data_IF_937745124241
#
_entry.id   IF_937745124241
#
_cell.length_a   1.000
_cell.length_b   1.000
_cell.length_c   1.000
_cell.angle_alpha   90.00
_cell.angle_beta   90.00
_cell.angle_gamma   90.00
#
_symmetry.space_group_name_H-M   'P 1'
#
loop_
_entity.id
_entity.type
_entity.pdbx_description
1 polymer ?
#
# COMPACT_ATOMS: atom_id res chain seq x y z
N UNK A 1 11.19 31.11 -48.75
CA UNK A 1 11.38 30.00 -47.49
C UNK A 1 9.79 29.97 -47.14
N UNK A 2 9.81 28.46 -47.17
CA UNK A 2 8.86 27.38 -46.96
C UNK A 2 7.78 28.14 -45.73
N UNK A 3 6.39 28.46 -45.67
CA UNK A 3 5.81 29.20 -44.69
C UNK A 3 5.67 27.50 -43.76
N UNK A 4 6.31 28.39 -42.65
CA UNK A 4 5.58 26.98 -41.59
C UNK A 4 4.01 27.46 -41.34
N UNK A 5 3.57 25.50 -42.07
CA UNK A 5 2.37 25.10 -41.26
C UNK A 5 1.74 26.38 -40.35
N UNK A 6 0.34 26.67 -40.16
CA UNK A 6 0.07 27.32 -38.87
C UNK A 6 -0.69 26.26 -38.60
N UNK A 7 -0.59 25.93 -36.98
CA UNK A 7 -1.18 24.74 -36.34
C UNK A 7 -2.85 25.21 -36.15
N UNK A 8 -3.63 24.88 -36.51
CA UNK A 8 -4.62 25.07 -36.41
C UNK A 8 -5.43 23.93 -35.09
N UNK A 9 -5.89 24.42 -34.29
CA UNK A 9 -6.63 24.17 -33.34
C UNK A 9 -6.07 22.54 -32.86
N UNK A 10 -5.74 22.24 -31.59
CA UNK A 10 -6.04 21.39 -31.15
C UNK A 10 -6.70 20.41 -30.85
N UNK A 11 -8.09 20.53 -31.50
CA UNK A 11 -8.99 19.82 -31.64
C UNK A 11 -9.51 19.39 -33.25
N UNK A 12 -8.99 18.22 -33.55
CA UNK A 12 -9.80 18.04 -35.07
C UNK A 12 -11.24 17.84 -34.68
N UNK A 13 -11.69 18.48 -35.70
CA UNK A 13 -13.11 18.02 -35.80
C UNK A 13 -12.90 16.51 -36.68
N UNK A 14 -15.00 15.82 -36.81
CA UNK A 14 -15.23 14.88 -37.49
C UNK A 14 -14.50 15.24 -38.94
N UNK A 15 -15.26 16.78 -39.31
CA UNK A 15 -15.17 17.66 -40.88
C UNK A 15 -13.25 17.19 -41.01
N UNK A 16 -12.73 17.69 -40.33
CA UNK A 16 -11.22 17.66 -40.53
C UNK A 16 -10.57 16.59 -41.24
N UNK A 17 -11.11 15.47 -40.17
CA UNK A 17 -11.27 13.97 -40.78
C UNK A 17 -11.63 13.54 -41.74
N UNK A 18 -12.53 13.91 -41.98
CA UNK A 18 -12.86 13.25 -43.58
C UNK A 18 -12.66 14.36 -44.72
N UNK A 19 -12.12 15.19 -44.39
CA UNK A 19 -11.16 16.39 -45.88
C UNK A 19 -10.35 15.63 -46.13
N UNK A 20 -9.53 15.41 -44.84
CA UNK A 20 -8.15 14.24 -44.68
C UNK A 20 -8.19 13.55 -45.18
N UNK A 21 -9.04 12.47 -45.59
CA UNK A 21 -9.27 11.20 -45.89
C UNK A 21 -9.52 11.60 -47.47
N UNK A 22 -10.12 12.31 -47.70
CA UNK A 22 -10.54 12.92 -48.70
C UNK A 22 -9.42 13.34 -50.10
N UNK A 23 -8.65 14.05 -49.16
CA UNK A 23 -7.09 14.35 -49.76
C UNK A 23 -6.62 13.44 -49.57
N UNK A 24 -6.50 12.47 -49.30
CA UNK A 24 -5.25 11.37 -49.70
C UNK A 24 -5.83 10.04 -50.32
N UNK A 25 -7.51 9.81 -50.59
CA UNK A 25 -7.96 9.06 -51.22
C UNK A 25 -7.95 9.24 -52.77
N UNK A 26 -7.83 8.34 -53.69
CA UNK A 26 -7.89 8.73 -55.28
C UNK A 26 -9.20 9.24 -55.80
N UNK A 27 -8.41 10.00 -57.02
CA UNK A 27 -9.12 11.02 -57.53
C UNK A 27 -10.54 10.42 -58.16
N UNK A 28 -10.22 9.14 -58.12
CA UNK A 28 -12.33 8.33 -58.38
C UNK A 28 -12.82 9.09 -56.85
N UNK A 29 -12.22 8.92 -55.93
CA UNK A 29 -13.20 8.76 -54.26
C UNK A 29 -13.56 10.47 -54.22
N UNK A 30 -12.11 11.46 -54.52
CA UNK A 30 -12.22 12.98 -54.70
C UNK A 30 -13.34 13.43 -55.68
N UNK A 31 -13.41 12.70 -56.61
CA UNK A 31 -14.88 13.21 -57.69
C UNK A 31 -16.62 12.73 -57.19
N UNK A 32 -16.37 11.64 -56.32
CA UNK A 32 -17.83 11.61 -55.64
C UNK A 32 -18.08 11.97 -54.39
N UNK A 33 -16.94 11.86 -54.05
CA UNK A 33 -17.42 12.84 -52.24
C UNK A 33 -16.77 14.48 -52.28
N UNK A 34 -18.44 14.63 -51.96
CA UNK A 34 -17.84 16.30 -51.85
C UNK A 34 -17.21 16.75 -50.81
N UNK A 35 -16.39 17.80 -50.26
CA UNK A 35 -16.11 18.14 -48.90
C UNK A 35 -16.88 18.40 -48.19
N UNK A 36 -16.67 17.69 -46.63
CA UNK A 36 -17.11 17.78 -45.37
C UNK A 36 -17.25 19.16 -45.07
N UNK A 37 -18.42 19.63 -44.81
CA UNK A 37 -18.96 20.80 -43.93
C UNK A 37 -19.25 21.29 -42.72
N UNK A 38 -19.33 22.12 -42.05
CA UNK A 38 -20.08 21.85 -40.65
C UNK A 38 -21.68 21.82 -40.81
N UNK A 39 -22.27 21.56 -42.07
CA UNK A 39 -23.65 21.67 -42.38
C UNK A 39 -23.91 19.74 -42.01
N UNK A 40 -24.85 19.78 -40.99
CA UNK A 40 -25.14 18.39 -40.92
C UNK A 40 -25.73 17.49 -41.93
N UNK A 41 -26.21 18.04 -42.59
CA UNK A 41 -26.76 17.29 -43.90
C UNK A 41 -25.70 17.12 -45.15
N UNK A 42 -24.67 17.85 -45.40
CA UNK A 42 -23.91 17.36 -45.87
C UNK A 42 -23.07 16.49 -45.72
N UNK A 43 -22.69 16.26 -44.13
CA UNK A 43 -21.96 15.24 -43.47
C UNK A 43 -23.06 13.86 -43.85
N UNK A 44 -24.20 14.18 -43.95
CA UNK A 44 -25.25 12.40 -44.17
C UNK A 44 -25.15 12.23 -45.70
N UNK A 45 -25.27 13.28 -46.24
CA UNK A 45 -24.99 13.05 -48.01
C UNK A 45 -23.63 12.45 -48.35
N UNK A 46 -22.23 12.75 -47.56
CA UNK A 46 -21.03 11.83 -47.59
C UNK A 46 -21.28 10.71 -47.05
N UNK A 47 -21.71 10.64 -46.23
CA UNK A 47 -21.77 9.21 -45.44
C UNK A 47 -22.79 8.29 -46.13
N UNK A 48 -23.90 8.93 -47.15
CA UNK A 48 -24.69 7.91 -47.69
C UNK A 48 -24.02 7.39 -49.30
N UNK A 49 -23.36 8.55 -49.65
CA UNK A 49 -22.70 7.96 -51.34
C UNK A 49 -21.41 7.14 -50.95
N UNK A 50 -21.06 7.29 -49.82
CA UNK A 50 -20.11 6.29 -49.26
C UNK A 50 -20.49 4.75 -48.99
N UNK A 51 -21.56 4.68 -48.30
CA UNK A 51 -22.31 3.67 -48.10
C UNK A 51 -22.97 2.93 -48.92
N UNK A 52 -23.31 3.62 -50.87
CA UNK A 52 -23.58 3.29 -51.60
C UNK A 52 -22.64 2.61 -52.55
N UNK A 53 -21.74 2.97 -52.02
CA UNK A 53 -20.11 2.73 -53.21
C UNK A 53 -19.36 1.55 -52.37
N UNK A 54 -19.44 -0.01 -52.80
CA UNK A 54 -18.13 -0.89 -52.01
C UNK A 54 -17.17 -0.41 -52.13
N UNK A 55 -16.53 0.37 -53.41
CA UNK A 55 -15.46 0.59 -53.59
C UNK A 55 -14.96 1.92 -52.96
N UNK A 56 -16.15 2.63 -52.89
CA UNK A 56 -15.95 3.87 -52.40
C UNK A 56 -15.87 4.07 -50.39
N UNK A 57 -16.54 2.54 -49.91
CA UNK A 57 -16.21 2.18 -48.63
C UNK A 57 -14.96 2.06 -48.31
N UNK A 58 -14.37 0.89 -49.61
CA UNK A 58 -13.17 0.02 -48.90
C UNK A 58 -12.15 1.52 -49.30
N UNK A 59 -12.44 1.92 -50.08
CA UNK A 59 -11.08 2.93 -49.69
C UNK A 59 -11.37 3.93 -48.56
N UNK A 60 -12.13 4.91 -48.23
CA UNK A 60 -12.76 5.07 -47.03
C UNK A 60 -12.08 4.42 -45.48
N UNK A 61 -12.46 3.29 -46.11
CA UNK A 61 -12.37 2.04 -44.38
C UNK A 61 -10.78 1.92 -44.31
N UNK A 62 -9.73 1.90 -45.58
CA UNK A 62 -8.42 1.50 -45.69
C UNK A 62 -7.55 3.02 -45.13
N UNK A 63 -8.30 4.47 -45.84
CA UNK A 63 -7.84 5.50 -45.60
C UNK A 63 -7.70 5.90 -43.99
N UNK A 64 -8.87 5.73 -43.47
CA UNK A 64 -9.18 6.04 -42.40
C UNK A 64 -8.48 4.90 -41.31
N UNK A 65 -8.42 3.45 -41.44
CA UNK A 65 -7.22 2.48 -40.98
C UNK A 65 -5.73 3.04 -40.77
N UNK A 66 -5.44 3.37 -41.82
CA UNK A 66 -4.23 4.07 -42.29
C UNK A 66 -3.94 4.93 -40.98
N UNK A 67 -4.73 5.93 -41.16
CA UNK A 67 -4.41 7.00 -40.05
C UNK A 67 -5.13 6.60 -38.66
N UNK A 68 -5.83 6.02 -38.29
CA UNK A 68 -6.37 5.59 -37.18
C UNK A 68 -5.29 4.50 -36.51
N UNK A 69 -4.52 3.71 -37.28
CA UNK A 69 -3.41 2.61 -37.22
C UNK A 69 -2.56 3.36 -36.73
N UNK A 70 -1.92 4.31 -37.44
CA UNK A 70 -0.86 5.09 -36.12
C UNK A 70 -1.15 6.01 -35.38
N UNK A 71 -1.73 5.94 -34.71
CA UNK A 71 -2.36 6.21 -32.84
C UNK A 71 -1.37 5.30 -32.20
N UNK A 72 -0.07 5.48 -32.61
CA UNK A 72 1.18 4.84 -31.36
C UNK A 72 0.12 4.98 -29.84
N UNK A 73 -0.12 3.51 -29.92
CA UNK A 73 -0.22 3.45 -28.03
C UNK A 73 1.13 3.73 -27.19
N UNK A 74 0.87 5.05 -26.55
CA UNK A 74 1.83 5.80 -25.84
C UNK A 74 1.28 5.34 -24.12
N UNK A 75 0.93 4.27 -24.33
CA UNK A 75 0.45 3.79 -22.87
C UNK A 75 2.04 3.29 -22.41
N UNK A 76 2.97 4.04 -21.82
CA UNK A 76 3.50 4.08 -20.98
C UNK A 76 3.58 2.61 -20.09
N UNK A 77 4.13 1.35 -19.79
CA UNK A 77 4.36 0.97 -18.72
C UNK A 77 4.36 1.55 -17.96
N UNK A 78 3.32 1.47 -16.52
CA UNK A 78 4.17 1.70 -15.20
C UNK A 78 4.55 0.57 -14.18
N UNK A 79 6.04 1.43 -14.01
CA UNK A 79 6.48 0.33 -12.88
C UNK A 79 6.52 0.59 -11.15
N UNK A 80 6.27 -0.13 -10.10
CA UNK A 80 6.14 0.46 -9.12
C UNK A 80 6.92 1.04 -8.15
N UNK A 81 7.03 2.41 -8.03
CA UNK A 81 8.67 3.07 -8.11
C UNK A 81 8.96 2.64 -6.40
N UNK A 82 7.92 1.65 -5.66
CA UNK A 82 8.09 0.83 -3.98
C UNK A 82 9.33 -0.67 -4.60
N UNK A 83 9.40 -0.77 -5.76
CA UNK A 83 10.16 -2.32 -5.96
C UNK A 83 11.08 -2.73 -5.06
N UNK A 84 11.57 -1.54 -4.67
CA UNK A 84 12.82 -1.58 -4.28
C UNK A 84 12.73 -2.31 -2.34
N UNK A 85 11.30 -2.34 -1.85
CA UNK A 85 10.98 -2.78 -0.57
C UNK A 85 10.42 -3.98 -0.93
N UNK A 86 10.43 -4.81 -2.02
CA UNK A 86 10.11 -6.37 -2.18
C UNK A 86 11.52 -7.11 -1.98
N UNK A 87 10.86 -8.47 -1.08
CA UNK A 87 11.92 -9.36 -0.89
C UNK A 87 12.23 -10.08 -1.85
N UNK A 88 11.42 -10.28 -3.08
CA UNK A 88 11.86 -11.13 -4.21
C UNK A 88 10.94 -11.77 -4.31
N UNK A 89 11.27 -13.20 -5.16
CA UNK A 89 10.33 -14.29 -5.23
C UNK A 89 10.57 -15.43 -3.87
N UNK A 90 9.04 -16.06 -3.53
CA UNK A 90 9.20 -16.69 -2.66
C UNK A 90 9.68 -18.35 -3.88
N UNK A 91 10.41 -18.76 -3.26
CA UNK A 91 10.27 -20.64 -4.40
C UNK A 91 9.35 -21.51 -3.54
N UNK A 92 9.10 -21.87 -2.29
CA UNK A 92 8.29 -22.26 -1.66
C UNK A 92 7.43 -21.65 -0.45
N UNK A 93 6.63 -22.19 -0.47
CA UNK A 93 5.43 -21.68 0.74
C UNK A 93 4.85 -20.54 0.48
N UNK A 94 3.41 -20.84 1.10
CA UNK A 94 2.31 -19.61 1.45
C UNK A 94 2.65 -18.94 2.76
N UNK A 95 3.54 -18.85 3.94
CA UNK A 95 3.85 -18.51 4.60
C UNK A 95 5.11 -18.39 5.17
N UNK A 96 5.45 -17.28 5.69
CA UNK A 96 6.84 -16.97 6.45
C UNK A 96 6.91 -16.67 7.71
N UNK A 97 8.47 -17.29 8.39
CA UNK A 97 8.18 -17.14 9.72
C UNK A 97 9.39 -15.86 9.76
N UNK A 98 8.93 -14.87 10.54
CA UNK A 98 10.00 -13.72 10.85
C UNK A 98 10.21 -13.89 12.48
N UNK A 99 11.65 -14.41 13.29
CA UNK A 99 12.17 -14.72 14.40
C UNK A 99 13.04 -13.92 14.27
N UNK A 100 12.55 -13.17 15.61
CA UNK A 100 13.71 -12.37 16.84
C UNK A 100 13.63 -12.95 17.69
N UNK A 101 15.39 -12.83 17.95
CA UNK A 101 15.84 -12.60 19.89
C UNK A 101 16.21 -11.80 19.95
N UNK A 102 15.75 -11.47 21.13
CA UNK A 102 15.90 -10.10 22.22
C UNK A 102 17.53 -10.39 22.39
N UNK A 103 17.94 -9.08 23.09
CA UNK A 103 19.33 -9.23 23.51
C UNK A 103 19.68 -10.09 24.75
N UNK A 104 20.84 -11.04 24.99
CA UNK A 104 20.87 -11.51 26.46
C UNK A 104 21.41 -10.76 27.37
N UNK A 105 20.44 -11.07 28.64
CA UNK A 105 20.41 -10.66 29.53
C UNK A 105 22.26 -10.97 30.12
N UNK A 106 22.92 -9.75 31.20
CA UNK A 106 24.47 -10.04 31.70
C UNK A 106 24.34 -10.54 33.46
N UNK A 107 24.99 -11.34 33.62
CA UNK A 107 25.04 -12.02 34.82
C UNK A 107 26.61 -11.59 35.43
N UNK A 108 26.54 -10.99 36.54
CA UNK A 108 27.52 -11.07 37.73
C UNK A 108 28.38 -12.30 37.54
N UNK A 109 29.78 -12.37 37.53
CA UNK A 109 30.35 -13.43 37.40
C UNK A 109 30.91 -13.60 39.19
N UNK A 110 30.03 -14.24 39.81
CA UNK A 110 30.35 -14.91 41.58
C UNK A 110 30.68 -16.28 41.49
N UNK A 111 31.86 -16.54 41.66
CA UNK A 111 32.42 -18.15 41.67
C UNK A 111 32.04 -18.57 42.86
N UNK A 112 31.74 -18.27 43.57
CA UNK A 112 30.61 -18.74 45.38
C UNK A 112 29.56 -19.39 44.88
N UNK A 113 28.64 -18.55 43.98
CA UNK A 113 27.49 -19.05 43.75
C UNK A 113 27.21 -19.82 42.06
N UNK A 114 28.59 -20.00 41.88
CA UNK A 114 28.57 -21.09 40.63
C UNK A 114 28.29 -22.05 40.36
N UNK A 115 28.27 -22.92 41.49
CA UNK A 115 28.16 -24.47 41.67
C UNK A 115 26.73 -24.85 41.88
N UNK A 116 25.82 -23.90 42.39
CA UNK A 116 24.34 -23.90 42.82
C UNK A 116 23.66 -23.36 41.60
N UNK A 117 24.12 -22.61 40.63
CA UNK A 117 23.67 -22.23 39.59
C UNK A 117 23.58 -22.26 38.15
N UNK A 118 25.05 -23.57 38.47
CA UNK A 118 25.15 -24.07 36.69
C UNK A 118 24.40 -25.04 35.73
N UNK A 119 22.78 -25.25 36.98
CA UNK A 119 21.94 -25.77 36.30
C UNK A 119 20.70 -25.17 36.48
N UNK A 120 20.94 -23.90 36.78
CA UNK A 120 19.72 -22.88 36.03
C UNK A 120 19.32 -22.52 34.98
N UNK A 121 18.33 -22.53 34.28
CA UNK A 121 17.96 -22.29 32.84
C UNK A 121 17.47 -20.66 32.93
N UNK A 122 18.11 -20.02 31.83
CA UNK A 122 17.71 -18.86 31.41
C UNK A 122 17.21 -19.14 29.88
N UNK A 123 15.82 -18.60 29.55
CA UNK A 123 15.37 -19.18 28.47
C UNK A 123 15.44 -17.20 27.35
N UNK A 124 15.74 -17.87 26.37
CA UNK A 124 15.92 -16.20 25.75
C UNK A 124 14.55 -15.64 25.87
N UNK A 125 14.04 -14.49 25.16
CA UNK A 125 13.37 -13.93 24.60
C UNK A 125 12.95 -13.73 23.44
N UNK A 126 12.29 -15.17 22.94
CA UNK A 126 12.31 -15.29 20.89
C UNK A 126 11.14 -14.98 20.91
N UNK A 127 10.90 -13.86 20.12
CA UNK A 127 9.50 -13.61 19.38
C UNK A 127 9.49 -13.77 17.91
N UNK A 128 7.95 -14.34 17.55
CA UNK A 128 7.63 -14.92 16.14
C UNK A 128 6.47 -14.13 15.52
N UNK A 129 6.83 -13.49 14.15
CA UNK A 129 4.97 -13.45 13.43
C UNK A 129 5.41 -13.97 12.63
N UNK A 130 4.21 -14.27 11.52
CA UNK A 130 4.03 -14.97 10.38
C UNK A 130 3.72 -14.12 9.82
N UNK A 131 3.98 -14.47 8.42
CA UNK A 131 3.59 -13.49 7.10
C UNK A 131 2.72 -14.65 6.19
N UNK A 132 1.71 -14.67 5.97
CA UNK A 132 0.53 -15.21 5.10
C UNK A 132 0.12 -14.79 3.80
N UNK A 133 0.26 -15.56 2.60
CA UNK A 133 -0.24 -15.03 1.79
C UNK A 133 -1.77 -14.26 1.13
N UNK A 134 -1.39 -13.04 1.21
CA UNK A 134 -3.00 -12.32 1.67
C UNK A 134 -3.79 -11.74 0.10
N UNK A 135 -2.73 -12.31 -1.25
CA UNK A 135 -3.32 -10.98 -2.63
C UNK A 135 -3.33 -12.35 -3.53
N UNK A 136 -4.31 -12.98 -3.99
CA UNK A 136 -4.18 -13.63 -4.89
C UNK A 136 -5.53 -13.24 -5.77
N UNK A 137 -4.72 -12.34 -7.16
CA UNK A 137 -5.75 -11.87 -7.70
C UNK A 137 -5.02 -12.36 -9.37
N UNK A 138 -5.96 -11.52 -10.36
CA UNK A 138 -5.62 -11.96 -12.06
C UNK A 138 -6.11 -10.99 -12.62
N UNK A 139 -5.71 -10.60 -13.96
CA UNK A 139 -6.16 -9.69 -15.10
C UNK A 139 -6.04 -10.60 -16.35
N UNK A 140 -7.65 -10.22 -16.61
CA UNK A 140 -8.05 -10.52 -17.59
C UNK A 140 -8.24 -9.66 -18.99
N UNK A 141 -7.52 -9.84 -20.67
CA UNK A 141 -7.78 -9.37 -21.20
C UNK A 141 -8.39 -10.37 -22.18
N UNK A 142 -9.13 -9.76 -23.33
CA UNK A 142 -9.77 -10.31 -24.52
C UNK A 142 -9.71 -9.77 -25.77
N UNK A 143 -9.14 -10.60 -26.52
CA UNK A 143 -8.45 -9.81 -28.24
C UNK A 143 -9.68 -10.66 -28.95
N UNK A 144 -10.50 -10.44 -29.85
CA UNK A 144 -11.51 -10.54 -30.60
C UNK A 144 -10.27 -10.89 -32.09
N UNK A 145 -11.12 -11.55 -33.10
CA UNK A 145 -10.33 -12.05 -34.32
C UNK A 145 -10.38 -10.97 -34.86
N UNK A 146 -11.34 -10.03 -34.94
CA UNK A 146 -11.58 -8.88 -35.94
C UNK A 146 -10.74 -7.68 -35.81
N UNK A 147 -10.25 -7.64 -34.52
CA UNK A 147 -9.17 -6.79 -33.84
C UNK A 147 -8.12 -7.59 -34.41
N UNK A 148 -7.93 -8.89 -34.33
CA UNK A 148 -6.62 -9.33 -34.67
C UNK A 148 -6.53 -9.23 -36.47
N UNK A 149 -7.66 -9.08 -37.45
CA UNK A 149 -7.90 -9.01 -38.76
C UNK A 149 -7.32 -7.48 -38.84
N UNK A 150 -7.82 -6.43 -37.98
CA UNK A 150 -7.65 -4.97 -38.59
C UNK A 150 -5.91 -4.90 -38.36
N UNK A 151 -5.31 -5.59 -36.89
CA UNK A 151 -4.31 -5.31 -36.86
C UNK A 151 -2.77 -6.07 -37.84
N UNK A 152 -3.68 -6.76 -38.76
CA UNK A 152 -2.90 -7.67 -40.22
C UNK A 152 -2.51 -6.75 -41.22
N UNK A 153 -3.55 -5.82 -41.31
CA UNK A 153 -3.59 -4.82 -41.89
C UNK A 153 -1.95 -3.92 -42.32
N UNK A 154 -1.31 -3.84 -41.10
CA UNK A 154 -0.12 -3.33 -40.90
C UNK A 154 1.17 -4.39 -40.53
N UNK A 155 2.05 -4.23 -40.83
CA UNK A 155 3.55 -5.37 -40.70
C UNK A 155 3.56 -5.43 -38.98
N UNK A 156 3.84 -4.36 -38.57
CA UNK A 156 3.73 -3.87 -36.95
C UNK A 156 2.70 -3.61 -35.89
N UNK A 157 1.37 -4.28 -37.00
CA UNK A 157 0.55 -3.81 -36.06
C UNK A 157 -0.27 -5.17 -34.89
N UNK A 158 0.14 -6.50 -35.14
CA UNK A 158 -0.15 -7.12 -34.11
C UNK A 158 0.45 -7.43 -32.76
N UNK A 159 2.03 -6.89 -33.24
CA UNK A 159 3.05 -7.53 -32.05
C UNK A 159 2.95 -5.94 -31.71
N UNK A 160 2.70 -4.76 -32.17
CA UNK A 160 1.94 -3.85 -31.18
C UNK A 160 1.03 -3.99 -30.15
N UNK A 161 -0.33 -4.18 -30.99
CA UNK A 161 -1.40 -4.87 -30.78
C UNK A 161 -1.74 -5.71 -29.28
N UNK A 162 -0.33 -6.90 -29.40
CA UNK A 162 -0.54 -8.04 -28.41
C UNK A 162 0.79 -7.21 -27.17
N UNK A 163 1.36 -6.82 -27.20
CA UNK A 163 2.41 -6.07 -26.59
C UNK A 163 1.98 -4.64 -25.87
N UNK A 164 0.93 -4.10 -26.63
CA UNK A 164 0.01 -3.05 -25.50
C UNK A 164 -0.65 -3.39 -24.77
N UNK A 165 -1.52 -4.77 -25.08
CA UNK A 165 -2.72 -5.66 -24.41
C UNK A 165 -1.93 -5.98 -23.03
N UNK A 166 -0.45 -7.10 -22.85
CA UNK A 166 0.42 -7.33 -22.45
C UNK A 166 1.05 -6.37 -21.68
N UNK A 167 1.12 -5.57 -21.98
CA UNK A 167 1.87 -3.74 -20.95
C UNK A 167 0.62 -3.84 -20.39
N UNK A 168 -0.41 -3.44 -20.36
CA UNK A 168 -1.54 -2.92 -19.86
C UNK A 168 -2.03 -3.89 -18.69
N UNK A 169 -2.04 -5.68 -18.74
CA UNK A 169 -2.02 -6.20 -17.56
C UNK A 169 -0.86 -6.01 -16.73
N UNK A 170 0.50 -5.68 -17.33
CA UNK A 170 1.44 -5.85 -16.17
C UNK A 170 1.24 -4.19 -15.12
N UNK A 171 1.31 -3.55 -16.24
CA UNK A 171 0.78 -1.96 -15.78
C UNK A 171 -0.22 -1.73 -14.65
N UNK A 172 -1.24 -2.55 -14.58
CA UNK A 172 -2.45 -2.80 -13.65
C UNK A 172 -1.96 -3.24 -12.60
N UNK A 173 -1.63 -4.58 -12.83
CA UNK A 173 -0.51 -5.23 -11.71
C UNK A 173 0.24 -4.48 -10.79
N UNK A 174 1.27 -4.03 -11.35
CA UNK A 174 2.59 -2.47 -10.62
C UNK A 174 1.57 -1.49 -10.07
N UNK A 175 0.71 -0.87 -11.04
CA UNK A 175 -0.42 0.09 -10.09
C UNK A 175 -1.03 -0.87 -9.01
N UNK A 176 -1.51 -1.98 -9.09
CA UNK A 176 -2.36 -2.67 -7.91
C UNK A 176 -1.33 -3.19 -6.65
N UNK A 177 -0.11 -3.46 -7.02
CA UNK A 177 1.05 -3.41 -5.94
C UNK A 177 1.56 -2.54 -4.70
N UNK A 178 1.50 -0.86 -6.12
CA UNK A 178 1.86 0.34 -5.06
C UNK A 178 0.80 0.93 -4.44
N UNK A 179 -0.64 0.47 -4.58
CA UNK A 179 -1.66 0.94 -3.85
C UNK A 179 -1.89 0.37 -2.82
N UNK A 180 -1.99 -0.82 -3.04
CA UNK A 180 -1.51 -2.00 -2.12
C UNK A 180 -0.51 -1.67 -0.66
N UNK A 181 0.87 -1.75 -1.31
CA UNK A 181 1.79 -1.02 -0.11
C UNK A 181 1.44 0.07 0.47
N UNK A 182 1.16 1.22 -0.11
CA UNK A 182 0.53 2.58 0.17
C UNK A 182 -0.77 2.27 1.27
N UNK A 183 -1.52 1.80 0.60
CA UNK A 183 -2.81 1.25 1.66
C UNK A 183 -2.29 0.61 3.24
N UNK A 184 -1.20 -0.30 2.80
CA UNK A 184 -0.87 -1.54 3.85
C UNK A 184 0.01 -0.54 4.89
N UNK A 185 0.88 0.89 4.44
CA UNK A 185 1.54 1.88 5.36
C UNK A 185 0.62 2.75 5.88
N UNK A 186 -0.33 3.21 5.23
CA UNK A 186 -1.25 4.12 5.93
C UNK A 186 -2.12 3.47 7.01
N UNK A 187 -2.85 2.28 7.16
CA UNK A 187 -3.22 1.30 8.17
C UNK A 187 -2.23 1.19 9.28
N UNK A 188 -1.02 0.73 8.65
CA UNK A 188 -0.33 0.61 10.08
C UNK A 188 0.26 1.94 10.78
N UNK A 189 0.10 3.07 9.86
CA UNK A 189 0.66 4.22 10.78
C UNK A 189 -1.05 4.64 11.01
N UNK A 190 -2.20 4.59 10.76
CA UNK A 190 -3.47 4.58 11.43
C UNK A 190 -3.79 3.69 12.67
N UNK A 191 -3.28 2.59 12.72
CA UNK A 191 -3.52 1.19 13.96
C UNK A 191 -1.96 2.22 15.01
N UNK A 192 -1.54 2.73 14.97
CA UNK A 192 -0.53 3.27 15.63
C UNK A 192 0.73 2.15 15.89
N UNK A 193 1.14 1.66 14.86
CA UNK A 193 2.21 1.01 14.97
C UNK A 193 3.38 1.37 14.20
N UNK A 194 3.29 2.74 14.42
CA UNK A 194 4.50 3.73 14.11
C UNK A 194 5.09 4.69 15.40
N UNK A 195 6.27 4.70 15.47
CA UNK A 195 6.46 5.84 17.18
C UNK A 195 6.28 6.93 16.00
N UNK A 196 5.88 7.89 16.62
CA UNK A 196 5.41 9.38 16.24
C UNK A 196 5.78 10.07 17.17
N UNK A 197 6.39 10.93 15.97
CA UNK A 197 7.44 12.25 16.41
C UNK A 197 6.79 13.64 15.56
N UNK A 198 6.42 14.19 16.83
CA UNK A 198 5.93 15.61 16.58
C UNK A 198 6.88 16.46 16.02
N UNK A 199 6.18 17.08 15.16
CA UNK A 199 6.68 18.23 14.00
C UNK A 199 5.92 19.06 13.78
N UNK A 200 6.27 20.59 13.80
CA UNK A 200 5.48 21.62 12.99
C UNK A 200 4.99 21.40 11.41
N UNK A 201 3.71 22.27 11.66
CA UNK A 201 3.27 21.83 9.93
C UNK A 201 4.20 22.59 9.27
N UNK A 202 4.84 21.45 8.16
CA UNK A 202 5.87 21.88 7.24
C UNK A 202 5.53 23.03 6.32
N UNK A 203 6.19 23.88 6.39
CA UNK A 203 6.35 25.74 5.74
C UNK A 203 7.68 25.67 5.22
N UNK A 204 8.31 26.88 4.36
CA UNK A 204 9.33 27.48 3.97
C UNK A 204 10.08 28.12 4.99
N UNK A 205 8.78 28.15 5.98
CA UNK A 205 10.07 29.04 7.32
C UNK A 205 10.67 28.03 8.23
N UNK A 206 9.81 27.07 8.51
CA UNK A 206 10.08 25.69 9.73
C UNK A 206 11.19 24.63 8.67
N UNK A 207 11.10 24.49 7.23
CA UNK A 207 11.91 23.70 7.05
C UNK A 207 13.07 22.81 7.47
N UNK A 208 13.78 23.70 7.86
CA UNK A 208 15.21 23.43 8.64
C UNK A 208 15.09 22.72 9.85
N UNK A 209 13.92 23.50 10.65
CA UNK A 209 13.62 22.53 12.09
C UNK A 209 13.28 21.43 12.07
N UNK A 210 12.14 21.07 11.09
CA UNK A 210 11.71 19.89 10.64
C UNK A 210 12.64 18.72 10.24
N UNK A 211 13.35 19.19 9.30
CA UNK A 211 14.84 18.44 9.00
C UNK A 211 15.89 18.15 10.13
N UNK A 212 16.32 18.84 11.27
CA UNK A 212 16.70 18.96 12.07
C UNK A 212 16.12 17.51 12.85
N UNK A 213 14.77 17.61 13.13
CA UNK A 213 14.21 16.30 13.74
C UNK A 213 14.18 15.00 13.33
N UNK A 214 13.96 15.25 11.81
CA UNK A 214 13.98 14.07 10.95
C UNK A 214 15.82 13.22 11.48
N UNK A 215 16.48 14.06 11.03
CA UNK A 215 18.19 13.65 11.07
C UNK A 215 18.26 13.11 12.78
N UNK A 216 17.69 13.54 13.81
CA UNK A 216 18.09 13.73 14.94
C UNK A 216 17.20 12.05 15.38
N UNK A 217 16.40 11.76 14.65
CA UNK A 217 15.56 10.80 15.18
C UNK A 217 16.69 9.47 14.02
N UNK A 218 16.76 9.85 12.75
CA UNK A 218 17.84 9.20 12.16
C UNK A 218 18.75 8.82 12.77
N UNK A 219 19.80 9.57 13.84
CA UNK A 219 20.73 9.17 14.07
C UNK A 219 20.22 8.23 15.44
N UNK A 220 19.53 8.51 15.87
CA UNK A 220 18.54 7.44 17.49
C UNK A 220 18.37 6.57 17.35
N UNK A 221 18.03 6.10 16.21
CA UNK A 221 17.03 4.98 15.34
C UNK A 221 19.13 3.90 15.05
N UNK A 222 20.04 4.53 15.17
CA UNK A 222 20.88 3.25 14.97
C UNK A 222 21.88 2.88 16.43
N UNK A 223 21.25 3.65 17.46
CA UNK A 223 21.19 2.77 18.88
C UNK A 223 20.23 1.63 19.26
N UNK A 224 20.31 0.59 19.72
CA UNK A 224 19.51 -0.57 20.59
C UNK A 224 18.28 0.56 20.90
N UNK A 225 17.11 0.71 20.35
CA UNK A 225 15.76 0.70 21.76
C UNK A 225 14.97 -0.03 21.08
N UNK A 226 14.19 -0.17 22.14
CA UNK A 226 12.61 -0.65 22.46
C UNK A 226 11.40 0.48 21.90
N UNK A 227 11.77 1.72 21.78
CA UNK A 227 11.04 2.79 21.37
C UNK A 227 10.78 2.48 19.86
N UNK A 228 11.36 2.29 19.02
CA UNK A 228 10.68 2.31 17.33
C UNK A 228 10.36 1.45 16.78
N UNK A 229 10.13 0.65 17.36
CA UNK A 229 9.33 -1.07 16.81
C UNK A 229 7.93 -1.03 17.73
N UNK A 230 7.02 -1.88 16.93
CA UNK A 230 5.56 -2.12 17.50
C UNK A 230 5.69 -3.29 18.92
N UNK A 231 7.01 -4.05 18.46
CA UNK A 231 6.92 -5.16 19.05
C UNK A 231 7.64 -4.86 20.55
N UNK A 232 8.17 -4.03 20.75
CA UNK A 232 9.16 -3.59 21.78
C UNK A 232 10.57 -4.38 21.91
N UNK A 233 11.03 -4.65 21.00
CA UNK A 233 12.49 -5.26 20.62
C UNK A 233 13.20 -4.48 20.71
N UNK A 234 14.68 -5.02 21.05
CA UNK A 234 16.25 -3.85 21.42
C UNK A 234 16.89 -4.25 19.80
N UNK A 235 16.08 -3.37 18.84
CA UNK A 235 16.18 -2.93 17.73
C UNK A 235 17.06 -2.13 17.30
N UNK A 236 17.94 -1.71 16.24
CA UNK A 236 18.88 -0.93 15.39
C UNK A 236 18.57 -0.98 14.14
N UNK A 237 18.90 -0.01 13.42
CA UNK A 237 19.20 0.31 11.58
C UNK A 237 20.02 1.49 11.59
N UNK A 238 20.63 0.59 10.94
CA UNK A 238 21.97 1.44 10.33
C UNK A 238 21.56 2.39 9.29
N UNK A 239 22.46 3.36 8.79
CA UNK A 239 21.97 4.85 8.02
C UNK A 239 21.95 4.14 6.42
N UNK A 240 22.30 2.87 6.23
CA UNK A 240 22.23 2.34 5.31
C UNK A 240 20.88 1.45 5.05
N UNK A 241 19.78 1.23 6.40
CA UNK A 241 19.13 0.52 6.30
C UNK A 241 17.48 1.04 6.31
N UNK A 242 18.11 2.65 6.64
CA UNK A 242 16.96 3.40 7.02
C UNK A 242 16.59 4.20 5.73
N UNK A 243 15.11 3.66 5.32
CA UNK A 243 14.74 4.88 3.92
C UNK A 243 13.62 5.82 4.76
N UNK A 244 13.55 7.08 4.19
CA UNK A 244 13.03 8.10 4.37
C UNK A 244 11.99 8.31 3.23
N UNK A 245 10.10 7.89 3.40
CA UNK A 245 9.40 7.93 2.73
C UNK A 245 8.74 9.41 2.70
N UNK A 246 8.77 10.76 1.99
CA UNK A 246 8.09 11.85 1.90
C UNK A 246 6.86 11.92 0.94
N UNK A 247 6.36 13.19 1.73
CA UNK A 247 5.25 13.36 0.25
C UNK A 247 6.17 13.96 -0.55
N UNK A 248 5.18 14.64 -1.35
CA UNK A 248 5.78 14.94 -2.86
C UNK A 248 5.81 16.86 -2.52
N UNK A 249 5.15 17.13 -1.77
CA UNK A 249 4.87 18.59 -1.12
C UNK A 249 6.25 18.60 0.03
N UNK A 250 5.88 18.24 0.91
CA UNK A 250 7.40 18.02 1.74
C UNK A 250 8.78 17.92 0.88
N UNK A 251 8.94 16.96 0.03
CA UNK A 251 10.34 17.20 -0.61
C UNK A 251 10.21 18.19 -1.33
N UNK A 252 9.40 18.96 -1.92
CA UNK A 252 9.74 19.95 -2.75
C UNK A 252 10.13 21.23 -1.68
N UNK A 253 9.29 21.28 -0.50
CA UNK A 253 10.12 22.22 0.27
C UNK A 253 11.22 22.21 0.69
N UNK A 254 11.55 20.69 1.33
CA UNK A 254 12.95 20.55 1.82
C UNK A 254 14.04 21.19 0.73
N UNK A 255 13.81 20.25 -0.45
CA UNK A 255 14.86 20.23 -1.45
C UNK A 255 15.51 21.97 -1.83
N UNK A 256 14.08 22.77 -1.91
CA UNK A 256 14.55 24.39 -2.08
C UNK A 256 15.15 25.24 -1.34
N UNK A 257 15.15 24.97 0.27
CA UNK A 257 15.04 25.69 1.18
C UNK A 257 16.25 24.74 2.29
N UNK A 258 16.14 23.78 1.99
CA UNK A 258 17.52 23.14 3.17
C UNK A 258 18.83 21.78 2.69
N UNK A 259 17.86 20.90 1.48
CA UNK A 259 19.34 20.14 0.96
C UNK A 259 21.14 20.65 0.97
N UNK A 260 21.02 22.08 0.13
CA UNK A 260 22.32 22.41 0.47
C UNK A 260 23.15 23.15 1.33
N UNK A 261 22.34 22.90 2.58
CA UNK A 261 22.93 23.21 3.84
C UNK A 261 22.90 22.94 5.07
N UNK A 262 22.33 21.43 5.03
CA UNK A 262 21.98 20.57 6.26
C UNK A 262 22.68 19.76 6.32
N UNK A 263 23.17 18.82 5.06
CA UNK A 263 23.68 17.51 4.83
C UNK A 263 25.19 17.61 4.35
N UNK A 264 26.40 17.43 5.32
CA UNK A 264 27.65 17.66 4.68
C UNK A 264 27.70 16.06 4.08
N UNK A 265 27.08 15.12 4.15
CA UNK A 265 27.04 13.75 3.59
C UNK A 265 27.04 14.04 1.84
N UNK A 266 27.67 12.96 1.25
CA UNK A 266 27.48 13.40 -0.18
C UNK A 266 26.00 13.28 -0.49
N UNK A 267 25.33 14.02 -1.32
CA UNK A 267 24.24 13.97 -1.58
C UNK A 267 23.93 13.13 -2.56
N UNK A 268 24.35 12.12 -3.27
CA UNK A 268 24.34 11.24 -3.75
C UNK A 268 23.60 9.98 -2.86
N UNK A 269 23.91 9.95 -1.57
CA UNK A 269 23.80 8.44 -0.56
C UNK A 269 22.32 9.16 0.53
N UNK A 270 22.37 10.39 0.43
CA UNK A 270 21.29 10.77 1.35
C UNK A 270 20.25 10.54 0.22
N UNK A 271 20.57 11.29 -1.18
CA UNK A 271 19.56 11.00 -2.00
C UNK A 271 18.84 9.58 -2.53
N UNK A 272 19.61 8.46 -2.57
CA UNK A 272 19.09 7.56 -2.47
C UNK A 272 18.40 6.44 -1.64
N UNK A 273 18.21 7.16 -0.31
CA UNK A 273 17.19 6.31 0.94
C UNK A 273 16.06 7.06 0.93
N UNK A 274 15.89 8.32 -0.15
CA UNK A 274 14.78 8.98 0.08
C UNK A 274 13.67 8.83 -1.12
N UNK A 275 12.50 8.26 -0.53
CA UNK A 275 11.42 7.71 -1.36
C UNK A 275 10.17 8.69 -1.72
N UNK A 276 10.01 9.16 -2.73
CA UNK A 276 8.73 9.99 -2.94
C UNK A 276 7.86 9.12 -2.96
N UNK A 277 6.26 9.74 -1.91
CA UNK A 277 5.26 9.56 -2.41
C UNK A 277 4.05 10.76 -2.89
N UNK A 278 3.28 10.48 -3.32
CA UNK A 278 2.50 11.43 -3.69
C UNK A 278 1.55 12.37 -2.60
N UNK A 279 1.14 12.05 -1.85
CA UNK A 279 0.53 12.27 0.03
C UNK A 279 0.32 10.64 0.50
N UNK A 280 0.32 11.05 1.63
CA UNK A 280 0.36 9.22 2.39
C UNK A 280 -1.63 8.91 2.35
N UNK A 281 -2.64 9.66 1.85
CA UNK A 281 -3.70 10.08 2.10
C UNK A 281 -4.34 9.99 0.64
N UNK A 282 -3.73 10.44 -0.43
CA UNK A 282 -4.00 9.75 -1.38
C UNK A 282 -3.86 8.47 -2.22
N UNK A 283 -4.86 7.74 -1.80
CA UNK A 283 -5.29 6.66 -1.77
C UNK A 283 -6.63 6.43 -2.66
N UNK A 284 -6.41 5.40 -3.89
CA UNK A 284 -7.53 4.72 -4.52
C UNK A 284 -8.48 4.03 -4.21
N UNK A 285 -9.51 4.67 -3.14
CA UNK A 285 -10.49 3.64 -2.52
C UNK A 285 -11.12 2.97 -3.42
N UNK A 286 -11.68 3.77 -4.61
CA UNK A 286 -12.54 2.91 -5.41
C UNK A 286 -11.61 1.69 -6.33
N UNK A 287 -10.55 1.84 -6.20
CA UNK A 287 -9.52 0.78 -7.00
C UNK A 287 -9.29 -0.27 -5.77
N UNK A 288 -9.06 -0.35 -4.52
CA UNK A 288 -9.08 -1.06 -3.19
C UNK A 288 -10.09 -1.68 -3.39
N UNK A 289 -11.36 -0.98 -3.39
CA UNK A 289 -12.86 -1.72 -2.99
C UNK A 289 -13.15 -2.84 -3.77
N UNK A 290 -12.73 -2.70 -5.34
CA UNK A 290 -12.52 -3.53 -5.89
C UNK A 290 -11.93 -4.94 -5.90
N UNK A 291 -10.37 -4.40 -5.43
CA UNK A 291 -9.37 -5.33 -5.25
C UNK A 291 -9.24 -6.38 -4.06
N UNK A 292 -10.22 -5.64 -2.62
CA UNK A 292 -10.60 -6.62 -1.40
C UNK A 292 -11.85 -6.26 -1.28
N UNK A 293 -12.61 -6.84 -2.41
CA UNK A 293 -14.36 -6.86 -2.08
C UNK A 293 -14.86 -7.89 -1.57
N UNK A 294 -13.89 -8.80 -1.21
CA UNK A 294 -14.19 -10.60 -0.78
C UNK A 294 -13.15 -10.54 0.42
N UNK A 295 -12.79 -9.52 0.85
CA UNK A 295 -12.05 -9.95 2.34
C UNK A 295 -12.19 -9.54 3.40
N UNK A 296 -13.10 -10.10 4.34
CA UNK A 296 -13.70 -9.47 5.70
C UNK A 296 -12.59 -8.36 6.24
N UNK A 297 -11.06 -8.71 5.81
CA UNK A 297 -10.75 -7.92 7.43
C UNK A 297 -9.95 -6.34 6.35
N UNK A 298 -10.56 -6.48 5.17
CA UNK A 298 -10.31 -5.25 4.49
C UNK A 298 -11.43 -3.89 4.73
N UNK A 299 -10.97 -3.08 5.37
CA UNK A 299 -11.86 -1.56 6.05
C UNK A 299 -11.08 -0.68 5.27
N UNK A 300 -12.48 0.10 4.30
CA UNK A 300 -12.08 1.71 3.68
C UNK A 300 -10.91 2.57 4.70
N UNK A 301 -10.51 3.35 4.73
CA UNK A 301 -10.24 4.03 5.10
C UNK A 301 -10.66 5.49 4.89
N UNK A 302 -11.52 6.23 5.69
CA UNK A 302 -12.58 7.52 5.86
C UNK A 302 -11.77 8.27 5.19
N UNK A 303 -12.66 9.74 5.14
CA UNK A 303 -12.33 11.17 4.81
C UNK A 303 -11.30 11.53 5.67
N UNK A 304 -11.66 11.76 7.16
CA UNK A 304 -11.06 12.04 8.04
C UNK A 304 -9.70 11.58 8.25
N UNK A 305 -9.51 10.01 8.41
CA UNK A 305 -8.56 9.34 8.17
C UNK A 305 -7.40 9.89 7.08
N UNK A 306 -7.89 9.86 5.96
CA UNK A 306 -7.30 10.39 4.91
C UNK A 306 -6.77 11.72 4.59
N UNK A 307 -7.63 12.75 5.48
CA UNK A 307 -7.39 13.96 5.88
C UNK A 307 -6.09 13.88 6.80
N UNK A 308 -6.12 13.53 8.21
CA UNK A 308 -5.39 13.36 8.76
C UNK A 308 -3.57 12.74 8.30
N UNK A 309 -3.56 11.64 7.37
CA UNK A 309 -2.42 11.17 6.54
C UNK A 309 -2.15 11.85 5.51
N UNK A 310 -2.63 13.23 4.87
CA UNK A 310 -2.39 14.24 4.15
C UNK A 310 -1.53 15.02 5.35
N UNK A 311 -1.73 15.12 6.74
CA UNK A 311 -0.83 15.94 7.46
C UNK A 311 0.73 15.55 7.19
N UNK A 312 0.68 14.45 6.93
CA UNK A 312 1.86 13.98 7.72
C UNK A 312 3.10 14.39 6.30
N UNK A 313 4.19 14.62 6.67
CA UNK A 313 5.04 14.90 5.97
C UNK A 313 6.31 14.27 5.91
N UNK A 314 6.46 13.31 6.61
CA UNK A 314 7.54 11.93 5.78
C UNK A 314 7.17 10.83 6.78
N UNK A 315 8.21 9.71 6.70
CA UNK A 315 7.78 8.54 7.45
C UNK A 315 9.37 7.71 7.17
N UNK A 316 9.92 7.69 8.60
CA UNK A 316 11.07 6.72 8.48
C UNK A 316 11.21 5.22 8.72
N UNK A 317 11.54 4.42 7.86
CA UNK A 317 11.06 2.93 8.29
C UNK A 317 12.64 2.46 7.87
N UNK A 318 12.82 0.73 8.33
CA UNK A 318 13.84 -0.06 8.37
C UNK A 318 13.55 -0.27 6.88
N UNK A 319 14.96 -0.92 6.14
CA UNK A 319 14.96 -1.48 4.77
C UNK A 319 13.69 -3.47 4.53
N UNK A 320 13.76 -3.53 5.77
CA UNK A 320 12.86 -4.45 5.73
C UNK A 320 11.64 -4.49 6.28
N UNK A 321 11.39 -3.77 7.07
CA UNK A 321 9.62 -3.13 7.39
C UNK A 321 8.60 -3.78 6.52
N UNK A 322 8.94 -3.79 5.27
CA UNK A 322 8.04 -4.35 4.07
C UNK A 322 7.90 -5.75 3.98
N UNK A 323 7.50 -6.26 4.26
CA UNK A 323 7.72 -7.66 3.52
C UNK A 323 6.74 -8.16 2.69
N UNK A 324 6.73 -8.16 1.63
CA UNK A 324 6.14 -7.99 0.14
C UNK A 324 7.08 -8.85 -0.43
N UNK A 325 6.37 -10.11 -0.97
CA UNK A 325 7.19 -11.55 -1.40
C UNK A 325 5.98 -11.47 -2.75
N UNK A 326 6.67 -12.21 -3.55
CA UNK A 326 5.80 -12.67 -5.00
C UNK A 326 6.08 -14.06 -4.68
N UNK A 327 4.74 -14.92 -4.98
CA UNK A 327 4.46 -16.20 -4.95
C UNK A 327 4.28 -17.08 -6.16
N UNK A 328 3.73 -16.41 -6.98
CA UNK A 328 3.30 -16.86 -8.13
C UNK A 328 3.45 -15.27 -9.40
N UNK A 329 3.83 -15.58 -10.16
CA UNK A 329 3.60 -14.20 -11.11
C UNK A 329 3.82 -15.52 -13.17
N UNK A 330 2.80 -15.94 -13.30
CA UNK A 330 1.98 -16.71 -14.51
C UNK A 330 1.05 -16.19 -14.92
N UNK A 331 1.65 -16.35 -16.50
CA UNK A 331 0.65 -15.91 -17.96
C UNK A 331 0.24 -16.98 -18.49
N UNK A 332 -1.36 -17.10 -18.43
CA UNK A 332 -1.92 -18.32 -19.41
C UNK A 332 -2.72 -17.54 -20.18
N UNK A 333 -3.19 -18.59 -21.64
CA UNK A 333 -4.03 -17.94 -22.31
C UNK A 333 -4.89 -18.84 -22.96
N UNK A 334 -6.13 -18.74 -23.58
CA UNK A 334 -7.15 -19.57 -23.86
C UNK A 334 -8.14 -19.24 -24.83
N UNK A 335 -7.92 -20.09 -26.05
CA UNK A 335 -9.04 -19.53 -26.95
C UNK A 335 -10.50 -20.24 -27.26
N UNK A 336 -11.17 -19.21 -27.11
CA UNK A 336 -12.83 -19.52 -27.07
C UNK A 336 -13.14 -20.16 -28.41
N UNK A 337 -13.02 -21.02 -29.32
CA UNK A 337 -13.61 -21.55 -30.27
C UNK A 337 -14.96 -21.18 -31.32
N UNK A 338 -15.85 -21.20 -29.93
CA UNK A 338 -17.23 -20.81 -29.85
C UNK A 338 -17.28 -19.05 -30.25
N UNK A 339 -16.73 -18.86 -29.82
CA UNK A 339 -16.88 -17.04 -29.81
C UNK A 339 -15.56 -16.29 -30.36
N UNK A 340 -14.69 -17.04 -30.92
CA UNK A 340 -13.90 -16.72 -31.91
C UNK A 340 -12.88 -15.54 -31.18
N UNK A 341 -12.43 -16.03 -30.03
CA UNK A 341 -11.21 -14.97 -29.07
C UNK A 341 -10.59 -15.46 -28.76
N UNK A 342 -9.44 -14.69 -27.72
CA UNK A 342 -8.27 -15.39 -26.98
C UNK A 342 -8.93 -14.50 -26.01
N UNK A 343 -8.57 -15.88 -24.72
CA UNK A 343 -8.77 -14.69 -23.55
C UNK A 343 -6.82 -14.89 -23.28
N UNK A 344 -6.36 -14.28 -22.91
CA UNK A 344 -5.30 -13.90 -22.24
C UNK A 344 -5.40 -13.57 -20.21
N UNK A 345 -4.67 -14.26 -19.32
CA UNK A 345 -4.79 -13.92 -17.99
C UNK A 345 -3.28 -13.83 -17.40
N UNK A 346 -3.53 -12.81 -16.57
CA UNK A 346 -1.97 -13.10 -16.02
C UNK A 346 -1.87 -13.18 -14.46
N UNK A 347 -1.85 -14.15 -14.07
CA UNK A 347 -2.15 -14.81 -12.06
C UNK A 347 -0.71 -13.92 -11.64
N UNK A 348 -0.86 -13.05 -10.42
CA UNK A 348 -0.18 -12.49 -9.76
C UNK A 348 -0.59 -12.69 -8.02
N UNK A 349 0.57 -13.61 -7.48
CA UNK A 349 0.25 -13.92 -6.38
C UNK A 349 1.08 -13.24 -5.26
N UNK A 350 0.95 -12.79 -4.04
CA UNK A 350 1.33 -12.07 -3.36
C UNK A 350 1.28 -12.00 -1.95
N UNK A 351 2.34 -11.87 -1.11
CA UNK A 351 2.09 -11.58 0.38
C UNK A 351 2.63 -9.93 0.37
N UNK A 352 1.56 -9.22 1.49
CA UNK A 352 1.67 -8.05 1.48
C UNK A 352 1.29 -7.91 2.87
N UNK A 353 2.65 -7.72 3.57
CA UNK A 353 2.65 -7.44 5.19
C UNK A 353 3.78 -6.38 6.03
N UNK A 354 3.54 -6.41 7.07
CA UNK A 354 5.33 -5.50 7.59
C UNK A 354 5.79 -6.09 8.80
N UNK A 355 6.82 -6.08 9.18
CA UNK A 355 7.84 -6.43 10.00
C UNK A 355 7.69 -5.63 11.47
N UNK A 356 6.77 -6.40 12.59
CA UNK A 356 6.49 -5.60 13.43
C UNK A 356 7.94 -5.70 14.45
N UNK A 357 8.89 -6.45 14.14
CA UNK A 357 10.36 -5.82 14.78
C UNK A 357 11.28 -4.69 14.51
N UNK A 358 10.86 -4.34 13.14
CA UNK A 358 11.51 -3.33 12.55
C UNK A 358 10.94 -1.51 12.92
N UNK A 359 12.13 -1.29 13.05
CA UNK A 359 11.72 0.80 13.83
C UNK A 359 11.21 1.61 12.34
N UNK A 360 10.21 1.44 12.67
CA UNK A 360 8.90 2.64 11.90
C UNK A 360 9.07 4.05 12.86
N UNK A 361 8.70 4.87 11.85
CA UNK A 361 8.62 6.08 12.89
C UNK A 361 7.86 7.19 11.59
N UNK A 362 6.86 7.88 12.50
CA UNK A 362 6.04 9.00 11.80
C UNK A 362 5.68 10.04 12.12
N UNK A 363 6.35 11.07 11.41
CA UNK A 363 6.26 12.68 11.60
C UNK A 363 5.07 13.44 11.59
N UNK A 364 4.59 13.92 12.74
CA UNK A 364 3.12 14.26 12.32
C UNK A 364 3.05 15.83 13.29
N UNK A 365 2.06 16.55 12.60
CA UNK A 365 1.79 17.66 13.11
C UNK A 365 0.86 18.10 14.38
N UNK A 366 0.43 16.78 14.60
CA UNK A 366 -0.46 16.69 15.87
C UNK A 366 0.53 16.28 16.77
N UNK A 367 0.18 16.77 18.37
CA UNK A 367 0.47 15.91 19.45
C UNK A 367 -0.14 14.29 19.63
N UNK A 368 0.89 13.59 19.77
CA UNK A 368 0.22 12.05 20.02
C UNK A 368 -0.12 12.31 21.58
N UNK A 369 -1.28 11.46 21.37
CA UNK A 369 -1.90 11.12 22.83
C UNK A 369 -2.78 10.02 22.82
N UNK A 370 -3.18 9.68 23.95
CA UNK A 370 -4.41 8.65 23.91
C UNK A 370 -5.60 9.78 24.73
N UNK A 371 -6.76 9.75 24.14
CA UNK A 371 -8.11 10.35 24.34
C UNK A 371 -8.97 9.57 25.35
N UNK A 372 -9.18 8.16 25.62
CA UNK A 372 -10.20 7.11 26.10
C UNK A 372 -9.40 5.67 25.94
N UNK A 373 -9.42 4.91 26.70
CA UNK A 373 -9.78 3.55 26.56
C UNK A 373 -11.18 2.88 26.96
N UNK A 374 -11.46 1.92 26.48
CA UNK A 374 -13.03 1.28 26.25
C UNK A 374 -13.11 0.03 26.13
N UNK A 375 -13.34 -0.52 27.38
CA UNK A 375 -13.41 -2.21 27.18
C UNK A 375 -14.89 -2.72 27.00
N UNK A 376 -14.78 -3.69 26.13
CA UNK A 376 -15.95 -4.47 26.26
C UNK A 376 -16.07 -5.91 26.18
N UNK A 377 -17.19 -6.56 26.42
CA UNK A 377 -18.49 -5.86 27.67
C UNK A 377 -17.73 -5.07 28.87
N UNK A 378 -18.22 -4.22 29.26
CA UNK A 378 -17.80 -3.76 30.67
C UNK A 378 -17.94 -4.35 31.77
N UNK A 379 -19.09 -5.79 31.42
CA UNK A 379 -19.41 -6.42 32.85
C UNK A 379 -19.88 -7.83 32.06
N UNK A 380 -19.28 -9.14 32.45
CA UNK A 380 -19.75 -10.12 31.99
C UNK A 380 -19.80 -11.53 33.56
N UNK A 381 -20.51 -12.30 33.27
CA UNK A 381 -20.99 -13.63 34.15
C UNK A 381 -20.15 -14.84 33.79
N UNK A 382 -19.42 -15.58 33.79
CA UNK A 382 -18.93 -16.70 33.57
C UNK A 382 -18.65 -17.91 34.50
N UNK A 383 -18.97 -19.11 34.34
CA UNK A 383 -18.49 -20.06 35.09
C UNK A 383 -16.99 -20.56 35.51
N UNK A 384 -17.10 -20.63 35.79
CA UNK A 384 -15.58 -21.37 36.79
C UNK A 384 -15.14 -22.20 35.46
N UNK A 385 -13.84 -22.38 35.07
CA UNK A 385 -13.30 -23.01 34.01
C UNK A 385 -14.25 -22.61 32.72
N UNK A 386 -14.71 -21.59 32.42
CA UNK A 386 -15.14 -20.87 31.38
C UNK A 386 -13.92 -20.06 30.63
N UNK A 387 -13.88 -19.65 29.49
CA UNK A 387 -12.63 -18.48 29.00
C UNK A 387 -13.96 -17.28 28.17
N UNK A 388 -13.84 -16.18 28.85
CA UNK A 388 -14.49 -14.84 28.19
C UNK A 388 -13.49 -14.06 27.16
N UNK A 389 -13.94 -13.49 26.05
CA UNK A 389 -12.90 -12.77 25.45
C UNK A 389 -13.28 -11.09 25.65
N UNK A 390 -12.44 -9.93 25.96
CA UNK A 390 -12.41 -9.14 26.02
C UNK A 390 -12.00 -8.06 24.70
N UNK A 391 -12.29 -7.27 24.67
CA UNK A 391 -11.81 -5.90 23.32
C UNK A 391 -11.64 -5.02 23.85
N UNK A 392 -10.73 -3.95 23.60
CA UNK A 392 -10.38 -2.46 23.85
C UNK A 392 -10.88 -1.66 22.67
N UNK A 393 -11.25 -0.66 23.08
CA UNK A 393 -10.90 0.77 21.61
C UNK A 393 -10.78 1.58 22.21
N UNK A 394 -9.13 2.08 21.92
CA UNK A 394 -8.76 3.21 22.19
C UNK A 394 -8.68 4.15 20.64
N UNK A 395 -8.88 5.16 22.07
CA UNK A 395 -9.15 6.82 20.99
C UNK A 395 -7.77 7.34 21.20
N UNK A 396 -6.96 7.68 20.02
CA UNK A 396 -6.28 8.38 19.90
C UNK A 396 -6.30 9.65 18.84
N UNK A 397 -5.16 10.14 19.16
CA UNK A 397 -4.49 12.06 18.48
C UNK A 397 -3.40 11.63 18.19
N UNK A 398 -2.92 12.09 16.85
CA UNK A 398 -1.21 11.81 15.99
C UNK A 398 -0.78 10.42 16.30
N UNK A 399 -1.64 9.44 15.86
CA UNK A 399 -1.32 8.74 15.80
C UNK A 399 -0.75 8.17 16.63
N UNK A 400 -1.00 8.21 18.22
CA UNK A 400 -0.49 7.47 19.19
C UNK A 400 -0.73 5.95 19.16
N UNK A 401 -0.21 4.92 20.06
CA UNK A 401 -0.26 3.76 20.21
C UNK A 401 -1.66 3.29 20.78
N UNK A 402 -2.39 2.35 19.73
CA UNK A 402 -3.41 1.46 20.23
C UNK A 402 -2.80 0.58 21.06
N UNK A 403 -1.94 0.01 21.35
CA UNK A 403 -1.74 -1.06 22.18
C UNK A 403 -2.53 -0.98 23.68
N UNK A 404 -2.55 -1.72 23.80
CA UNK A 404 -3.14 -2.21 25.43
C UNK A 404 -2.20 -3.37 26.49
N UNK A 405 -2.36 -2.80 27.36
CA UNK A 405 -1.95 -4.21 28.45
C UNK A 405 -3.05 -4.66 29.38
N UNK A 406 -3.23 -5.86 29.53
CA UNK A 406 -4.65 -6.31 30.39
C UNK A 406 -3.62 -6.66 31.53
N UNK A 407 -4.61 -6.88 32.57
CA UNK A 407 -4.01 -7.28 34.15
C UNK A 407 -5.10 -7.91 34.85
N UNK A 408 -5.39 -8.62 35.43
CA UNK A 408 -6.04 -9.20 36.78
C UNK A 408 -5.47 -7.78 37.97
N UNK A 409 -6.66 -6.96 38.17
CA UNK A 409 -6.54 -6.00 39.37
C UNK A 409 -6.81 -6.57 40.39
N UNK A 410 -7.61 -7.45 40.76
CA UNK A 410 -8.13 -8.37 41.90
C UNK A 410 -7.30 -9.10 42.43
N UNK A 411 -6.46 -9.12 43.08
CA UNK A 411 -5.23 -9.90 43.70
C UNK A 411 -5.81 -11.66 44.11
N UNK A 412 -6.84 -11.75 44.50
CA UNK A 412 -7.37 -12.80 45.33
C UNK A 412 -7.44 -13.73 43.92
N UNK A 413 -7.60 -13.21 42.71
CA UNK A 413 -7.68 -14.04 42.03
C UNK A 413 -6.41 -14.18 40.59
N UNK A 414 -5.28 -13.53 40.58
CA UNK A 414 -4.25 -14.02 40.58
C UNK A 414 -3.46 -15.23 40.54
N UNK A 415 -3.83 -16.02 40.63
CA UNK A 415 -3.55 -17.37 40.85
C UNK A 415 -4.60 -18.14 39.85
N UNK A 416 -5.78 -17.62 39.75
CA UNK A 416 -7.10 -18.52 39.15
C UNK A 416 -7.26 -18.01 37.93
N UNK A 417 -7.08 -16.77 37.58
CA UNK A 417 -7.50 -16.11 36.35
C UNK A 417 -6.34 -15.79 35.63
N UNK A 418 -6.48 -15.93 34.29
CA UNK A 418 -5.32 -15.32 33.38
C UNK A 418 -5.59 -14.64 32.19
N UNK A 419 -5.44 -13.49 31.78
CA UNK A 419 -5.55 -12.62 30.41
C UNK A 419 -4.53 -12.65 29.85
N UNK A 420 -4.64 -12.87 28.51
CA UNK A 420 -3.59 -12.58 27.47
C UNK A 420 -3.44 -11.31 26.50
N UNK A 421 -2.58 -11.28 26.09
CA UNK A 421 -2.51 -9.62 25.46
C UNK A 421 -3.67 -9.76 24.04
N UNK A 422 -4.36 -10.71 23.48
CA UNK A 422 -5.69 -10.48 23.06
C UNK A 422 -6.23 -9.94 23.69
N UNK A 423 -6.92 -10.10 25.01
CA UNK A 423 -8.02 -10.12 25.94
C UNK A 423 -8.99 -11.27 26.39
N UNK A 424 -8.31 -12.41 25.48
CA UNK A 424 -8.93 -13.56 26.18
C UNK A 424 -8.36 -13.82 27.57
N UNK A 425 -9.23 -13.80 28.64
CA UNK A 425 -9.94 -14.23 30.04
C UNK A 425 -9.87 -15.61 30.28
N UNK A 426 -8.87 -16.39 30.72
CA UNK A 426 -9.05 -17.74 31.17
C UNK A 426 -9.55 -18.03 33.02
N UNK A 427 -10.69 -18.47 33.30
CA UNK A 427 -10.75 -18.71 34.68
C UNK A 427 -10.25 -20.17 35.08
N UNK A 428 -9.57 -20.39 35.61
CA UNK A 428 -9.56 -21.78 35.82
C UNK A 428 -10.82 -22.51 36.70
N UNK A 429 -10.63 -24.01 36.88
CA UNK A 429 -12.04 -24.12 37.43
C UNK A 429 -11.98 -24.44 38.76
N UNK A 430 -11.10 -24.26 39.34
CA UNK A 430 -10.83 -23.82 41.09
C UNK A 430 -11.40 -22.63 41.29
N UNK A 431 -11.27 -21.93 40.49
CA UNK A 431 -11.45 -20.58 40.84
C UNK A 431 -12.94 -20.14 41.88
N UNK A 432 -13.14 -19.42 42.91
CA UNK A 432 -14.06 -19.06 43.75
C UNK A 432 -15.17 -18.42 43.07
N UNK A 433 -16.38 -18.65 42.85
CA UNK A 433 -17.42 -17.47 42.95
C UNK A 433 -17.23 -16.21 44.03
N UNK A 434 -17.71 -15.15 42.98
CA UNK A 434 -17.66 -13.35 43.13
C UNK A 434 -16.81 -12.80 41.94
N UNK A 435 -16.54 -11.39 42.05
CA UNK A 435 -16.29 -10.02 40.96
C UNK A 435 -14.90 -10.38 41.32
N UNK A 436 -14.34 -10.57 39.79
CA UNK A 436 -12.76 -10.41 39.34
C UNK A 436 -13.03 -9.44 38.50
N UNK A 437 -12.01 -8.13 38.68
CA UNK A 437 -11.70 -6.96 37.93
C UNK A 437 -10.77 -6.95 36.73
N UNK A 438 -10.73 -6.97 35.83
CA UNK A 438 -9.85 -7.33 34.75
C UNK A 438 -9.54 -5.79 34.30
N UNK A 439 -8.37 -5.11 34.39
CA UNK A 439 -8.24 -3.87 33.64
C UNK A 439 -7.24 -3.50 32.17
N UNK A 440 -7.92 -2.86 31.45
CA UNK A 440 -6.90 -2.62 30.34
C UNK A 440 -6.32 -1.20 30.14
N UNK A 441 -5.51 -1.39 30.13
CA UNK A 441 -4.11 0.26 30.57
C UNK A 441 -3.48 0.66 28.71
N UNK A 442 -3.85 1.54 28.83
CA UNK A 442 -3.29 2.29 27.27
C UNK A 442 -1.39 2.20 27.58
N UNK A 443 -0.74 1.42 26.78
CA UNK A 443 0.55 1.26 26.95
C UNK A 443 1.22 2.78 26.66
N UNK A 444 0.80 3.61 25.43
CA UNK A 444 1.28 5.09 25.32
C UNK A 444 0.87 5.84 26.74
N UNK A 445 -0.04 5.70 27.06
CA UNK A 445 -0.17 6.98 28.34
C UNK A 445 -0.99 5.64 29.32
N UNK A 446 -0.49 5.68 30.70
CA UNK A 446 -0.40 4.58 31.57
C UNK A 446 -1.56 4.96 32.30
N UNK A 447 -1.75 6.82 32.76
CA UNK A 447 -3.20 7.31 32.90
C UNK A 447 -4.33 6.82 32.56
N UNK A 448 -4.27 6.41 31.35
CA UNK A 448 -5.48 5.58 30.34
C UNK A 448 -5.81 4.61 30.88
N UNK A 449 -7.17 4.05 31.03
CA UNK A 449 -7.34 2.50 31.75
C UNK A 449 -9.11 2.68 31.52
N UNK A 450 -9.52 1.20 31.26
CA UNK A 450 -11.01 1.08 31.67
C UNK A 450 -10.86 -0.56 32.32
N UNK A 451 -11.82 -1.19 32.53
CA UNK A 451 -12.16 -1.94 33.66
C UNK A 451 -13.27 -2.92 32.96
N UNK A 452 -13.29 -4.31 33.37
CA UNK A 452 -14.47 -5.13 33.07
C UNK A 452 -14.33 -5.73 34.18
N UNK A 453 -15.93 -5.85 35.23
CA UNK A 453 -16.25 -6.95 35.80
C UNK A 453 -16.87 -7.86 35.47
N UNK A 454 -15.67 -9.31 35.73
CA UNK A 454 -15.98 -10.83 35.53
C UNK A 454 -16.57 -11.19 36.92
N UNK A 455 -18.23 -11.76 36.91
CA UNK A 455 -18.63 -12.78 37.74
C UNK A 455 -18.85 -13.63 37.68
N UNK A 456 -18.10 -14.18 38.64
CA UNK A 456 -17.84 -15.51 38.33
C UNK A 456 -18.59 -16.31 39.47
N UNK A 457 -19.33 -17.44 38.74
CA UNK A 457 -20.06 -18.37 39.24
C UNK A 457 -19.13 -19.97 39.59
N UNK A 458 -19.61 -20.29 40.63
CA UNK A 458 -18.85 -21.99 40.89
C UNK A 458 -19.44 -22.93 39.76
N UNK A 459 -18.59 -23.50 39.63
CA UNK A 459 -18.78 -25.03 38.65
C UNK A 459 -19.87 -25.70 39.12
#
# INVERSE_FOLDING_TARGET
MPTKPKIKTLTNSSIDVLNAIRNSATVNYQNYVPIATSDPDNIREIGAIIMDMPQLQNEFLSALVNRIGRVILTSKMYSNPWEMFKKGMLEYGETIEEIFVNIAKPFQYDPEVAESEVYKREIPDVRSAFHVMNYQKFYKATIQQEQLRQAFLSADGISQLIAGIVDQMYTAANYDEFITMKYLLAKKILAGQFHPVTVDALTAANSNAVTTTIKETSNMMVFPSTEYNPAGVFQHTDYNDQFLIMSAKAKAVIDVNTLAAAFNMDKADFMGHVVTIDSFGALDIARLNVLFADDPTYTEIGSAEMEALNAIPAVSVGRDWFMVYDNLMQFTENYNGQGLYWNYFYHVWKIFSSSPFENAVVYVPATPGVTSVTVSPDAVSAKAGQSVSLSAAVVTTGFASQEVNWTVATPSYASTVTVDKAGNVKIDAKAAGGSCTIKCTSVFDSTKFDECVITITAA
#
